data_IF_814788973375
#
_entry.id   IF_814788973375
#
_cell.length_a   1.000
_cell.length_b   1.000
_cell.length_c   1.000
_cell.angle_alpha   90.00
_cell.angle_beta   90.00
_cell.angle_gamma   90.00
#
_symmetry.space_group_name_H-M   'P 1'
#
loop_
_entity.id
_entity.type
_entity.pdbx_description
1 polymer ?
#
# COMPACT_ATOMS: atom_id res chain seq x y z
N UNK A 1 2.28 26.26 -3.06
CA UNK A 1 2.76 25.55 -3.45
C UNK A 1 3.36 24.34 -2.77
N UNK A 2 3.71 23.28 -2.94
CA UNK A 2 4.37 22.34 -2.32
C UNK A 2 5.05 22.01 -0.98
N UNK A 3 5.69 23.53 -0.91
CA UNK A 3 6.26 24.08 0.43
C UNK A 3 5.43 24.02 1.54
N UNK A 4 4.54 24.78 1.22
CA UNK A 4 3.43 24.72 1.95
C UNK A 4 2.67 23.45 2.70
N UNK A 5 2.58 22.96 2.23
CA UNK A 5 2.01 21.68 2.69
C UNK A 5 2.99 20.40 3.16
N UNK A 6 4.06 20.30 3.09
CA UNK A 6 5.00 19.93 3.74
C UNK A 6 5.71 20.84 5.30
N UNK A 7 5.43 21.56 5.52
CA UNK A 7 5.95 22.78 6.14
C UNK A 7 4.77 22.28 7.70
N UNK A 8 3.39 21.99 7.18
CA UNK A 8 2.42 22.08 7.88
C UNK A 8 2.43 20.25 8.82
N UNK A 9 3.05 19.17 8.11
CA UNK A 9 3.78 17.83 8.34
C UNK A 9 4.54 17.52 9.43
N UNK A 10 5.63 18.95 8.55
CA UNK A 10 7.37 18.60 9.11
C UNK A 10 7.34 19.75 10.54
N UNK A 11 6.53 19.69 11.37
CA UNK A 11 6.69 20.66 12.88
C UNK A 11 7.56 19.59 13.57
N UNK A 12 8.06 18.28 13.02
CA UNK A 12 8.69 17.17 13.73
C UNK A 12 9.99 16.62 13.05
N UNK A 13 9.65 16.37 11.17
CA UNK A 13 10.66 15.57 10.37
C UNK A 13 11.17 16.11 9.64
N UNK A 14 12.26 16.52 8.86
CA UNK A 14 13.04 16.37 7.37
C UNK A 14 12.86 15.31 6.94
N UNK A 15 12.61 14.77 5.84
CA UNK A 15 12.91 13.36 5.10
C UNK A 15 14.32 14.00 4.18
N UNK A 16 15.33 13.14 4.42
CA UNK A 16 16.25 13.20 3.47
C UNK A 16 16.05 12.90 1.79
N UNK A 17 14.72 13.39 1.46
CA UNK A 17 14.15 13.04 0.70
C UNK A 17 15.49 13.64 -1.15
N UNK A 18 15.87 14.52 -0.88
CA UNK A 18 16.81 15.62 -1.15
C UNK A 18 18.04 14.50 -1.77
N UNK A 19 18.58 13.90 -1.61
CA UNK A 19 19.56 13.10 -2.22
C UNK A 19 19.83 13.01 -4.04
N UNK A 20 19.11 13.08 -4.41
CA UNK A 20 18.75 12.65 -5.96
C UNK A 20 19.97 14.33 -6.73
N UNK A 21 20.41 14.89 -5.92
CA UNK A 21 21.63 16.08 -6.08
C UNK A 21 22.73 15.99 -5.58
N UNK A 22 23.14 14.84 -5.02
CA UNK A 22 24.50 14.65 -4.59
C UNK A 22 24.94 15.54 -3.68
N UNK A 23 23.88 16.29 -2.31
CA UNK A 23 24.54 16.93 -1.62
C UNK A 23 24.91 16.22 -0.04
N UNK A 24 26.45 16.44 0.16
CA UNK A 24 26.45 16.17 1.58
C UNK A 24 25.67 16.30 2.86
N UNK A 25 25.37 15.33 3.83
CA UNK A 25 25.15 15.06 4.59
C UNK A 25 24.79 16.30 6.01
N UNK A 26 25.85 17.24 5.71
CA UNK A 26 25.95 18.38 6.32
C UNK A 26 24.84 19.91 7.12
N UNK A 27 23.99 20.13 5.92
CA UNK A 27 23.59 20.79 5.61
C UNK A 27 22.50 20.78 6.54
N UNK A 28 22.50 21.66 7.42
CA UNK A 28 21.57 21.45 9.09
C UNK A 28 19.93 22.52 8.27
N UNK A 29 18.98 21.51 8.19
CA UNK A 29 17.68 22.27 7.50
C UNK A 29 17.10 22.57 8.53
N UNK A 30 16.76 24.16 8.59
CA UNK A 30 16.05 24.84 9.50
C UNK A 30 14.40 25.30 9.21
N UNK A 31 13.16 25.26 9.78
CA UNK A 31 12.22 25.84 9.09
C UNK A 31 11.85 26.71 10.71
N UNK A 32 11.87 28.36 9.77
CA UNK A 32 11.45 29.16 10.67
C UNK A 32 13.28 29.31 11.92
N UNK A 33 12.79 29.00 13.03
CA UNK A 33 13.64 28.94 14.29
C UNK A 33 13.79 27.31 15.06
N UNK A 34 13.02 26.30 14.12
CA UNK A 34 13.36 24.86 14.21
C UNK A 34 13.86 24.32 13.62
N UNK A 35 15.31 23.71 14.23
CA UNK A 35 15.74 22.60 13.71
C UNK A 35 15.41 21.57 13.18
N UNK A 36 15.83 20.72 12.18
CA UNK A 36 14.67 19.77 11.59
C UNK A 36 15.60 18.53 11.70
N UNK A 37 14.90 17.20 12.51
CA UNK A 37 15.68 16.30 12.26
C UNK A 37 15.50 15.25 10.35
N UNK A 38 17.17 14.78 10.68
CA UNK A 38 17.18 14.17 9.70
C UNK A 38 17.09 13.10 9.63
N UNK A 39 15.98 12.42 9.08
CA UNK A 39 15.56 10.93 9.29
C UNK A 39 15.70 9.41 7.95
N UNK A 40 15.96 8.87 8.13
CA UNK A 40 16.11 8.03 6.88
C UNK A 40 15.05 7.47 6.27
N UNK A 41 14.21 6.93 7.23
CA UNK A 41 12.76 6.48 7.21
C UNK A 41 11.85 7.33 7.71
N UNK A 42 10.42 7.33 7.13
CA UNK A 42 9.32 8.05 7.58
C UNK A 42 7.97 7.64 6.97
N UNK A 43 7.25 7.79 7.71
CA UNK A 43 5.62 7.27 7.46
C UNK A 43 5.04 8.42 7.48
N UNK A 44 4.68 8.34 5.95
CA UNK A 44 3.40 9.12 5.33
C UNK A 44 2.53 9.02 5.06
N UNK A 45 1.52 9.59 5.26
CA UNK A 45 -0.17 9.27 5.27
C UNK A 45 -0.33 7.51 4.91
N UNK A 46 0.10 7.00 5.67
CA UNK A 46 0.57 5.30 5.85
C UNK A 46 1.09 4.58 4.63
N UNK A 47 2.19 5.71 3.90
CA UNK A 47 3.21 4.73 3.42
C UNK A 47 4.60 4.85 3.82
N UNK A 48 5.81 4.45 3.59
CA UNK A 48 7.23 4.31 4.15
C UNK A 48 7.81 5.11 2.89
N UNK A 49 8.47 6.80 3.30
CA UNK A 49 9.04 6.75 2.44
C UNK A 49 10.80 7.07 3.11
N UNK A 50 12.03 6.65 2.07
CA UNK A 50 13.26 6.25 2.53
C UNK A 50 14.13 7.67 1.65
N UNK A 51 15.13 7.35 1.98
CA UNK A 51 16.15 7.97 0.72
C UNK A 51 16.20 7.54 -0.38
N UNK A 52 16.56 6.12 -0.16
CA UNK A 52 16.79 5.28 -1.63
C UNK A 52 15.68 5.42 -2.73
N UNK A 53 14.74 5.42 -2.12
CA UNK A 53 13.13 5.24 -3.32
C UNK A 53 13.21 3.98 -2.69
N UNK A 54 12.11 3.85 -3.96
CA UNK A 54 11.48 2.28 -3.71
C UNK A 54 10.21 2.28 -2.45
N UNK A 55 9.57 0.80 -3.30
CA UNK A 55 8.20 0.38 -3.24
C UNK A 55 8.15 -0.56 -2.27
N UNK A 56 9.28 -1.01 -2.09
CA UNK A 56 9.60 -2.64 -1.47
C UNK A 56 9.34 -2.21 0.12
N UNK A 57 9.60 -1.58 0.40
CA UNK A 57 9.06 -1.29 2.32
C UNK A 57 8.30 -0.74 2.34
N UNK A 58 7.27 0.19 1.54
CA UNK A 58 5.80 0.19 1.34
C UNK A 58 4.91 -1.01 1.56
N UNK A 59 5.01 -2.12 0.46
CA UNK A 59 4.58 -3.29 0.57
C UNK A 59 4.97 -4.15 1.58
N UNK A 60 6.08 -4.38 2.45
CA UNK A 60 6.30 -4.74 3.41
C UNK A 60 5.39 -4.67 4.53
N UNK A 61 5.77 -2.89 4.41
CA UNK A 61 5.03 -2.42 5.71
C UNK A 61 3.40 -2.99 5.66
N UNK A 62 2.72 -2.93 4.31
CA UNK A 62 0.65 -2.99 3.72
C UNK A 62 0.84 -4.37 4.10
N UNK A 63 2.06 -5.49 3.92
CA UNK A 63 1.82 -7.10 4.10
C UNK A 63 1.52 -7.14 5.48
N UNK A 64 2.61 -6.66 6.60
CA UNK A 64 2.43 -6.89 7.92
C UNK A 64 0.62 -6.27 8.53
N UNK A 65 0.61 -5.05 8.27
CA UNK A 65 -0.48 -4.07 8.39
C UNK A 65 -2.37 -4.94 8.19
N UNK A 66 -2.10 -6.01 6.70
CA UNK A 66 -3.18 -6.83 6.24
C UNK A 66 -3.35 -8.10 7.28
N UNK A 67 -1.75 -8.58 7.54
CA UNK A 67 -1.42 -10.00 8.62
C UNK A 67 -2.26 -9.58 9.58
N UNK A 68 -1.58 -8.49 10.25
CA UNK A 68 -2.24 -7.46 11.26
C UNK A 68 -4.16 -8.25 11.41
N UNK A 69 -4.86 -7.35 10.37
CA UNK A 69 -6.01 -7.57 9.88
C UNK A 69 -6.39 -8.43 10.05
N UNK A 70 -5.85 -9.49 9.35
CA UNK A 70 -6.26 -10.38 9.14
C UNK A 70 -6.32 -11.57 10.53
N UNK A 71 -5.71 -11.14 11.34
CA UNK A 71 -5.53 -11.88 12.65
C UNK A 71 -6.56 -11.83 13.47
N UNK A 72 -6.69 -10.15 13.54
CA UNK A 72 -7.78 -9.43 14.08
C UNK A 72 -8.99 -10.38 13.75
N UNK A 73 -9.29 -10.45 12.55
CA UNK A 73 -10.70 -10.60 11.94
C UNK A 73 -10.44 -12.70 11.96
N UNK A 74 -9.64 -13.65 12.21
CA UNK A 74 -9.71 -14.31 12.48
C UNK A 74 -10.62 -15.53 12.97
N UNK A 75 -11.26 -15.04 13.99
CA UNK A 75 -12.84 -15.42 14.37
C UNK A 75 -13.83 -15.89 13.57
N UNK A 76 -13.97 -14.27 12.01
CA UNK A 76 -14.79 -14.60 11.43
C UNK A 76 -14.24 -15.20 10.05
N UNK A 77 -13.61 -14.74 10.02
CA UNK A 77 -12.84 -15.29 8.50
C UNK A 77 -12.05 -16.59 8.21
N UNK A 78 -11.93 -17.32 9.41
CA UNK A 78 -11.20 -18.58 9.65
C UNK A 78 -12.27 -20.01 10.57
N UNK A 79 -13.48 -19.33 10.69
CA UNK A 79 -15.07 -19.85 11.61
C UNK A 79 -15.08 -21.16 10.49
N UNK A 80 -15.67 -22.17 10.98
CA UNK A 80 -16.70 -22.95 10.02
C UNK A 80 -17.99 -22.34 9.92
N UNK A 81 -18.48 -21.51 11.24
CA UNK A 81 -20.00 -20.94 10.98
C UNK A 81 -20.38 -19.82 9.73
N UNK A 82 -19.12 -19.56 9.26
CA UNK A 82 -19.74 -18.08 8.28
C UNK A 82 -19.55 -19.01 6.82
N UNK A 83 -20.39 -18.50 5.83
CA UNK A 83 -20.23 -18.81 4.50
C UNK A 83 -19.14 -18.61 3.78
N UNK A 84 -18.23 -19.17 2.98
CA UNK A 84 -16.87 -18.44 1.98
C UNK A 84 -17.65 -16.76 1.47
N UNK A 85 -18.89 -16.79 0.81
CA UNK A 85 -19.07 -15.69 0.26
C UNK A 85 -19.29 -14.39 1.35
N UNK A 86 -19.40 -14.56 2.46
CA UNK A 86 -19.67 -13.59 3.62
C UNK A 86 -18.52 -13.22 3.81
N UNK A 87 -16.93 -14.45 4.23
CA UNK A 87 -16.20 -14.19 4.71
C UNK A 87 -15.17 -13.12 3.55
N UNK A 88 -15.69 -13.66 1.88
CA UNK A 88 -14.90 -12.93 1.09
C UNK A 88 -15.37 -11.18 1.16
N UNK A 89 -16.75 -10.92 1.65
CA UNK A 89 -17.26 -9.86 1.16
C UNK A 89 -16.00 -9.09 2.88
N UNK A 90 -15.77 -9.45 4.42
CA UNK A 90 -15.43 -9.18 4.94
C UNK A 90 -13.61 -9.03 4.71
N UNK A 91 -13.21 -9.91 4.31
CA UNK A 91 -11.51 -9.82 3.47
C UNK A 91 -11.61 -8.80 2.70
N UNK A 92 -12.27 -8.37 1.43
CA UNK A 92 -12.23 -7.30 0.52
C UNK A 92 -12.34 -6.11 0.90
N UNK A 93 -13.39 -6.16 2.45
CA UNK A 93 -13.58 -4.62 2.89
C UNK A 93 -12.42 -4.31 3.63
N UNK A 94 -12.19 -5.34 4.64
CA UNK A 94 -10.89 -5.29 5.90
C UNK A 94 -10.12 -5.34 5.19
N UNK A 95 -9.80 -6.41 5.16
CA UNK A 95 -8.34 -6.79 4.70
C UNK A 95 -7.20 -6.52 3.44
N UNK A 96 -8.05 -6.92 2.19
CA UNK A 96 -7.19 -6.31 1.00
C UNK A 96 -7.36 -4.66 0.75
N UNK A 97 -8.63 -4.21 1.53
CA UNK A 97 -8.12 -2.96 1.62
C UNK A 97 -7.03 -2.43 2.30
N UNK A 98 -6.54 -2.51 3.43
CA UNK A 98 -5.02 -2.67 3.75
C UNK A 98 -4.56 -3.26 3.18
N UNK A 99 -4.17 -4.32 2.37
CA UNK A 99 -2.82 -4.52 1.61
C UNK A 99 -2.64 -3.92 0.50
N UNK A 100 -3.72 -3.23 -0.31
CA UNK A 100 -3.52 -2.73 -1.56
C UNK A 100 -3.92 -1.21 -1.10
N UNK A 101 -3.40 -0.77 -0.54
CA UNK A 101 -3.97 0.81 0.03
C UNK A 101 -2.71 1.58 -0.04
N UNK A 102 -2.82 3.06 -1.28
CA UNK A 102 -1.85 3.37 -1.57
C UNK A 102 -0.83 2.87 -2.73
N UNK A 103 -1.14 1.56 -3.13
CA UNK A 103 -1.02 0.67 -4.70
C UNK A 103 -1.02 1.39 -5.42
N UNK A 104 -1.95 2.82 -5.50
CA UNK A 104 -2.41 3.68 -6.90
C UNK A 104 -0.53 4.29 -7.34
N UNK A 105 -0.07 4.60 -6.15
CA UNK A 105 0.77 5.09 -6.60
C UNK A 105 2.25 4.32 -6.61
N UNK A 106 2.37 3.31 -6.45
CA UNK A 106 3.60 2.46 -6.49
C UNK A 106 3.73 1.54 -8.08
N UNK A 107 5.15 1.84 -7.94
CA UNK A 107 5.81 1.31 -9.43
C UNK A 107 5.84 -0.57 -8.78
N UNK A 108 5.23 -0.79 -9.75
CA UNK A 108 4.19 -2.10 -9.56
C UNK A 108 5.57 -3.07 -10.17
N UNK A 109 6.30 -3.11 -10.17
CA UNK A 109 7.65 -4.30 -10.20
C UNK A 109 6.87 -5.46 -10.00
N UNK A 110 8.07 -6.84 -10.86
CA UNK A 110 7.12 -8.02 -10.74
C UNK A 110 7.44 -8.58 -9.34
N UNK A 111 8.56 -8.42 -8.74
CA UNK A 111 8.67 -8.43 -7.59
C UNK A 111 7.67 -8.50 -6.39
N UNK A 112 7.24 -7.25 -6.55
CA UNK A 112 6.20 -6.43 -5.33
C UNK A 112 4.91 -7.30 -5.92
N UNK A 113 4.68 -7.03 -7.47
CA UNK A 113 3.06 -8.14 -7.42
C UNK A 113 3.35 -9.23 -7.22
N UNK A 114 4.12 -10.17 -7.30
CA UNK A 114 4.43 -11.33 -6.92
C UNK A 114 4.39 -11.13 -5.63
N UNK A 115 4.50 -10.45 -4.27
CA UNK A 115 4.88 -10.73 -2.93
C UNK A 115 3.52 -10.02 -2.89
N UNK A 116 2.82 -8.90 -3.16
CA UNK A 116 0.90 -9.02 -2.80
C UNK A 116 0.26 -10.42 -3.53
N UNK A 117 0.66 -10.94 -4.38
CA UNK A 117 -0.22 -11.63 -4.90
C UNK A 117 -0.05 -13.42 -3.82
N UNK A 118 1.35 -13.79 -3.47
CA UNK A 118 1.47 -14.76 -2.68
C UNK A 118 0.78 -14.30 -1.32
N UNK A 119 1.02 -13.06 -0.90
CA UNK A 119 0.29 -12.63 0.16
C UNK A 119 -1.64 -13.17 0.57
N UNK A 120 -1.79 -12.67 -0.66
CA UNK A 120 -3.39 -12.71 -0.77
C UNK A 120 -4.02 -14.46 -0.93
N UNK A 121 -2.64 -15.02 -1.66
CA UNK A 121 -3.14 -16.43 -1.99
C UNK A 121 -3.49 -17.38 -0.71
N UNK A 122 -2.47 -17.07 -0.06
CA UNK A 122 -2.16 -17.78 1.32
C UNK A 122 -3.51 -17.29 2.54
N UNK A 123 -3.85 -16.02 2.26
CA UNK A 123 -4.99 -15.61 3.45
C UNK A 123 -6.18 -16.12 2.74
N UNK A 124 -5.81 -16.56 1.25
CA UNK A 124 -7.61 -17.00 1.12
C UNK A 124 -7.43 -18.38 1.01
N UNK A 125 -6.48 -19.35 1.07
CA UNK A 125 -6.32 -20.70 1.42
C UNK A 125 -6.65 -20.63 3.08
N UNK A 126 -6.20 -20.21 3.62
CA UNK A 126 -6.98 -20.28 5.16
C UNK A 126 -8.18 -19.76 5.40
N UNK A 127 -8.47 -18.61 4.59
CA UNK A 127 -10.50 -19.17 4.89
C UNK A 127 -11.00 -20.27 4.30
N UNK A 128 -10.65 -20.92 3.13
CA UNK A 128 -11.16 -21.84 2.83
C UNK A 128 -10.90 -22.97 3.74
N UNK A 129 -9.64 -23.14 4.03
CA UNK A 129 -9.37 -24.39 5.07
C UNK A 129 -8.43 -24.93 4.43
N UNK A 130 -7.96 -24.88 2.91
CA UNK A 130 -6.89 -25.65 2.37
C UNK A 130 -5.93 -25.22 2.71
N UNK A 131 -4.95 -26.05 2.64
CA UNK A 131 -2.96 -26.53 2.45
C UNK A 131 -2.63 -26.29 1.22
N UNK A 132 -1.49 -25.91 1.07
CA UNK A 132 -0.43 -26.59 -0.52
C UNK A 132 -0.91 -27.86 -0.89
N UNK A 133 -0.53 -29.19 0.07
CA UNK A 133 -0.59 -30.37 -0.06
C UNK A 133 -1.82 -30.83 -0.98
N UNK A 134 -3.09 -29.93 -0.58
CA UNK A 134 -4.13 -30.16 -1.29
C UNK A 134 -4.26 -30.00 -2.91
N UNK A 135 -3.70 -29.60 -3.69
CA UNK A 135 -3.25 -29.15 -4.54
C UNK A 135 -4.54 -28.42 -5.33
N UNK A 136 -4.98 -27.55 -4.65
CA UNK A 136 -6.46 -26.47 -5.28
C UNK A 136 -6.11 -25.48 -5.79
N UNK A 137 -6.23 -24.95 -6.97
CA UNK A 137 -5.92 -24.10 -7.51
C UNK A 137 -6.11 -22.60 -7.21
N UNK A 138 -5.34 -21.60 -7.10
CA UNK A 138 -5.77 -20.27 -6.45
C UNK A 138 -6.97 -19.83 -6.82
N UNK A 139 -7.78 -19.60 -8.45
CA UNK A 139 -8.55 -19.61 -9.02
C UNK A 139 -9.52 -20.24 -8.65
N UNK A 140 -9.87 -21.19 -8.44
CA UNK A 140 -10.40 -21.79 -7.70
C UNK A 140 -11.33 -21.49 -6.01
N UNK A 141 -10.07 -21.14 -5.32
CA UNK A 141 -10.27 -20.67 -4.20
C UNK A 141 -10.43 -19.66 -4.15
N UNK A 142 -10.23 -18.29 -4.70
CA UNK A 142 -10.66 -17.58 -5.21
C UNK A 142 -12.27 -16.84 -5.63
N UNK A 143 -12.59 -17.91 -6.37
CA UNK A 143 -13.91 -17.99 -7.38
C UNK A 143 -14.80 -18.58 -5.70
N UNK A 144 -14.57 -19.45 -5.02
CA UNK A 144 -15.46 -19.66 -3.99
C UNK A 144 -15.30 -18.69 -2.81
N UNK A 145 -14.44 -17.88 -2.21
CA UNK A 145 -14.43 -16.94 -1.69
C UNK A 145 -15.44 -15.84 -2.00
N UNK A 146 -15.02 -15.95 -3.80
CA UNK A 146 -15.79 -14.42 -4.32
C UNK A 146 -14.71 -13.37 -4.53
N UNK A 147 -13.99 -13.53 -4.12
CA UNK A 147 -12.63 -12.83 -5.02
C UNK A 147 -12.23 -12.36 -6.27
N UNK A 148 -11.82 -11.27 -6.56
CA UNK A 148 -12.10 -11.14 -8.04
C UNK A 148 -10.23 -11.44 -7.94
N UNK A 149 -9.89 -11.12 -9.11
CA UNK A 149 -7.83 -11.22 -9.42
C UNK A 149 -7.52 -9.84 -8.58
N UNK A 150 -6.18 -10.19 -8.09
CA UNK A 150 -5.60 -8.64 -7.78
C UNK A 150 -5.12 -7.92 -8.81
N UNK A 151 -4.82 -8.19 -9.72
CA UNK A 151 -3.80 -7.43 -11.02
C UNK A 151 -5.16 -6.63 -11.35
N UNK A 152 -6.32 -7.11 -11.84
CA UNK A 152 -6.94 -6.53 -12.30
C UNK A 152 -8.06 -5.69 -11.13
N UNK A 153 -7.93 -5.75 -9.97
CA UNK A 153 -8.55 -4.71 -8.61
C UNK A 153 -7.35 -3.46 -8.98
N UNK A 154 -6.15 -3.96 -8.24
CA UNK A 154 -4.88 -2.57 -8.82
C UNK A 154 -5.12 -2.01 -10.08
N UNK A 155 -5.09 -2.74 -10.68
CA UNK A 155 -5.97 -1.88 -12.25
C UNK A 155 -6.82 -1.09 -12.09
N UNK A 156 -7.86 -1.50 -11.70
CA UNK A 156 -8.98 -0.26 -11.50
C UNK A 156 -9.05 0.80 -10.54
N UNK A 157 -8.33 0.48 -9.55
CA UNK A 157 -7.77 1.37 -8.83
C UNK A 157 -7.09 2.34 -9.28
N UNK A 158 -5.35 2.08 -9.84
CA UNK A 158 -5.00 3.40 -10.49
C UNK A 158 -5.91 3.94 -11.71
N UNK A 159 -6.60 3.38 -12.27
CA UNK A 159 -7.51 4.09 -13.38
C UNK A 159 -8.56 4.62 -12.77
N UNK A 160 -9.20 4.90 -11.91
CA UNK A 160 -9.83 5.45 -11.14
C UNK A 160 -9.37 6.46 -10.39
N UNK A 161 -7.77 6.31 -9.71
CA UNK A 161 -6.71 7.60 -9.04
C UNK A 161 -6.46 8.32 -10.89
N UNK A 162 -6.42 7.45 -11.55
CA UNK A 162 -6.09 8.66 -13.20
C UNK A 162 -7.17 9.27 -13.67
N UNK A 163 -8.53 8.95 -13.51
CA UNK A 163 -9.15 9.73 -13.80
C UNK A 163 -9.41 10.54 -12.37
N UNK A 164 -9.35 11.28 -11.74
CA UNK A 164 -9.53 11.61 -10.66
C UNK A 164 -8.27 12.88 -10.76
N UNK A 165 -7.35 12.62 -10.79
CA UNK A 165 -6.47 13.51 -11.35
C UNK A 165 -6.67 14.00 -12.88
N UNK A 166 -6.78 13.40 -13.80
CA UNK A 166 -7.30 14.10 -15.03
C UNK A 166 -8.70 14.87 -15.06
N UNK A 167 -9.45 14.81 -14.21
CA UNK A 167 -10.70 15.75 -14.35
C UNK A 167 -10.00 16.74 -13.02
N UNK A 168 -9.04 16.89 -12.70
CA UNK A 168 -8.48 18.34 -12.04
C UNK A 168 -7.95 19.06 -12.63
N UNK A 169 -8.47 20.99 -12.57
CA UNK A 169 -7.94 21.92 -12.98
C UNK A 169 -6.54 21.85 -13.23
N UNK A 170 -5.79 22.10 -13.84
CA UNK A 170 -4.44 22.24 -14.81
C UNK A 170 -3.80 23.01 -13.70
N UNK A 171 -3.78 24.29 -13.15
CA UNK A 171 -3.04 24.16 -11.91
C UNK A 171 -2.61 23.70 -11.01
N UNK A 172 -3.23 22.30 -10.53
CA UNK A 172 -2.74 21.37 -9.83
C UNK A 172 -1.29 20.92 -9.83
N UNK A 173 -0.64 21.09 -9.67
CA UNK A 173 0.80 20.53 -9.51
C UNK A 173 1.07 18.99 -9.80
N UNK A 174 -0.11 18.03 -9.47
CA UNK A 174 0.21 16.26 -9.92
C UNK A 174 -0.31 16.65 -11.48
N UNK A 175 -1.06 17.48 -12.31
CA UNK A 175 -1.24 17.09 -13.37
C UNK A 175 0.22 17.49 -14.07
N UNK A 176 0.83 18.27 -13.82
CA UNK A 176 2.71 18.59 -14.51
C UNK A 176 3.12 17.42 -14.04
N UNK A 177 2.95 16.19 -13.31
CA UNK A 177 4.08 15.27 -13.08
C UNK A 177 3.64 13.94 -14.65
N UNK A 178 2.57 14.47 -15.25
CA UNK A 178 1.74 13.16 -16.04
C UNK A 178 1.89 13.66 -17.74
N UNK A 179 2.49 14.98 -18.13
CA UNK A 179 2.58 15.73 -18.88
C UNK A 179 3.59 15.75 -19.41
#
# INVERSE_FOLDING_TARGET
GVRGCLARVAQNFVCKVCRAGGRKAADEFRLEDVKLECVYEFAYLGDMLNDTGGVEQAVAARVRAAWMKFRELGGILCTRGASLRMKGVVYKACVRSVLTYGAETWAMKAGVFQRLRATERRMLRMICGVTLKDMVESTVIASRVGVDDLEEHLRQKRLRWFGHIARRDEEVEIKKVFE
#
